data_IF_965245291017
#
_entry.id   IF_965245291017
#
_cell.length_a   1.000
_cell.length_b   1.000
_cell.length_c   1.000
_cell.angle_alpha   90.00
_cell.angle_beta   90.00
_cell.angle_gamma   90.00
#
_symmetry.space_group_name_H-M   'P 1'
#
loop_
_entity.id
_entity.type
_entity.pdbx_description
1 polymer ?
#
# COMPACT_ATOMS: atom_id res chain seq x y z
N UNK A 1 -14.73 -11.19 9.26
CA UNK A 1 -15.63 -10.65 8.25
C UNK A 1 -15.12 -9.96 6.99
N UNK A 2 -14.32 -8.83 7.66
CA UNK A 2 -13.54 -7.94 7.06
C UNK A 2 -12.65 -8.36 6.38
N UNK A 3 -11.38 -9.12 6.78
CA UNK A 3 -10.70 -10.11 6.13
C UNK A 3 -10.94 -10.52 4.99
N UNK A 4 -12.29 -11.74 4.91
CA UNK A 4 -12.76 -12.22 3.70
C UNK A 4 -13.15 -11.22 2.83
N UNK A 5 -13.79 -10.39 3.38
CA UNK A 5 -13.66 -9.04 2.10
C UNK A 5 -12.78 -8.41 1.44
N UNK A 6 -11.82 -8.42 2.05
CA UNK A 6 -10.47 -7.41 2.01
C UNK A 6 -9.50 -8.84 0.51
N UNK A 7 -9.76 -9.68 0.84
CA UNK A 7 -9.50 -10.80 0.51
C UNK A 7 -9.87 -11.29 -0.97
N UNK A 8 -11.90 -11.66 -0.69
CA UNK A 8 -12.32 -11.28 -2.00
C UNK A 8 -12.26 -10.02 -2.81
N UNK A 9 -12.27 -8.42 -2.63
CA UNK A 9 -11.72 -7.79 -2.98
C UNK A 9 -10.77 -7.54 -4.36
N UNK A 10 -9.31 -8.10 -3.10
CA UNK A 10 -7.99 -7.89 -4.03
C UNK A 10 -7.15 -9.14 -4.23
N UNK A 11 -8.30 -10.20 -4.40
CA UNK A 11 -8.41 -11.69 -4.64
C UNK A 11 -6.59 -11.70 -6.29
N UNK A 12 -7.48 -11.11 -6.63
CA UNK A 12 -6.45 -10.88 -8.17
C UNK A 12 -5.07 -10.77 -8.00
N UNK A 13 -5.07 -9.70 -7.16
CA UNK A 13 -3.58 -8.77 -7.02
C UNK A 13 -2.53 -9.21 -5.80
N UNK A 14 -3.61 -10.15 -4.99
CA UNK A 14 -3.26 -10.89 -3.95
C UNK A 14 -2.39 -12.63 -4.29
N UNK A 15 -3.50 -12.83 -5.00
CA UNK A 15 -2.95 -14.20 -5.43
C UNK A 15 -1.38 -13.98 -6.86
N UNK A 16 -1.66 -12.91 -8.23
CA UNK A 16 -0.31 -12.61 -8.67
C UNK A 16 0.68 -12.33 -7.93
N UNK A 17 0.92 -11.39 -6.82
CA UNK A 17 2.06 -11.72 -5.59
C UNK A 17 2.17 -12.23 -4.91
N UNK A 18 1.61 -13.87 -5.15
CA UNK A 18 2.05 -15.12 -4.49
C UNK A 18 1.51 -15.25 -2.93
N UNK A 19 0.39 -14.91 -2.56
CA UNK A 19 0.02 -14.44 -1.54
C UNK A 19 -1.12 -15.55 -1.11
N UNK A 20 -1.12 -16.30 -0.06
CA UNK A 20 -2.22 -17.60 -0.17
C UNK A 20 -3.29 -17.44 0.96
N UNK A 21 -3.90 -17.17 0.39
CA UNK A 21 -5.37 -16.80 1.14
C UNK A 21 -5.82 -18.07 2.42
N UNK A 22 -5.56 -18.71 2.31
CA UNK A 22 -5.84 -20.16 3.12
C UNK A 22 -5.04 -19.65 4.75
N UNK A 23 -3.99 -18.73 4.64
CA UNK A 23 -2.90 -18.73 5.41
C UNK A 23 -3.53 -17.38 6.11
N UNK A 24 -3.74 -16.58 5.31
CA UNK A 24 -4.47 -15.20 6.01
C UNK A 24 -5.24 -15.19 6.75
N UNK A 25 -6.15 -15.70 7.68
CA UNK A 25 -6.96 -16.00 8.64
C UNK A 25 -6.46 -16.25 9.95
N UNK A 26 -5.58 -17.47 9.62
CA UNK A 26 -4.74 -17.85 10.60
C UNK A 26 -3.34 -17.03 11.13
N UNK A 27 -2.67 -16.54 10.25
CA UNK A 27 -1.61 -15.64 10.04
C UNK A 27 -1.83 -14.12 11.26
N UNK A 28 -3.68 -14.05 10.74
CA UNK A 28 -4.07 -12.74 10.91
C UNK A 28 -4.12 -12.82 12.57
N UNK A 29 -4.76 -13.83 13.37
CA UNK A 29 -5.30 -14.54 14.17
C UNK A 29 -4.04 -14.31 15.55
N UNK A 30 -2.88 -15.32 14.52
CA UNK A 30 -1.56 -15.20 15.50
C UNK A 30 -1.14 -13.26 16.12
N UNK A 31 -1.39 -12.92 14.33
CA UNK A 31 -0.65 -11.85 14.65
C UNK A 31 -1.25 -10.51 16.05
N UNK A 32 -2.62 -10.83 15.78
CA UNK A 32 -2.82 -10.28 16.95
C UNK A 32 -3.01 -10.57 18.49
N UNK A 33 -3.02 -12.16 18.75
CA UNK A 33 -2.23 -12.29 19.77
C UNK A 33 -0.54 -11.98 20.25
N UNK A 34 -0.13 -12.00 19.07
CA UNK A 34 1.49 -11.52 19.07
C UNK A 34 1.62 -10.20 19.53
N UNK A 35 0.73 -9.03 18.86
CA UNK A 35 1.08 -7.69 19.55
C UNK A 35 0.29 -7.37 20.61
N UNK A 36 -0.67 -7.94 21.10
CA UNK A 36 -1.40 -8.14 22.64
C UNK A 36 -0.96 -8.44 23.24
N UNK A 37 0.63 -9.17 23.22
CA UNK A 37 1.26 -9.71 24.11
C UNK A 37 2.38 -9.45 24.66
N UNK A 38 2.60 -8.29 24.14
CA UNK A 38 4.00 -7.42 24.06
C UNK A 38 2.99 -6.07 23.90
N UNK A 39 3.97 -5.24 25.57
CA UNK A 39 3.35 -4.31 26.11
C UNK A 39 3.75 -2.94 24.99
N UNK A 40 5.24 -3.21 24.54
CA UNK A 40 5.40 -2.08 23.39
C UNK A 40 5.09 -2.31 22.40
N UNK A 41 4.39 -3.03 21.69
CA UNK A 41 4.00 -3.28 20.25
C UNK A 41 2.83 -2.55 20.55
N UNK A 42 1.84 -2.91 21.37
CA UNK A 42 0.44 -2.35 22.02
C UNK A 42 0.84 -1.06 22.22
N UNK A 43 1.68 -0.58 22.41
CA UNK A 43 2.29 1.10 22.49
C UNK A 43 1.77 1.71 21.34
N UNK A 44 2.79 1.22 20.16
CA UNK A 44 3.05 1.77 18.90
C UNK A 44 1.85 2.23 18.73
N UNK A 45 1.66 3.86 17.85
CA UNK A 45 0.66 3.85 16.27
C UNK A 45 0.70 3.08 15.55
N UNK A 46 -0.39 3.05 14.92
CA UNK A 46 -0.53 2.08 13.60
C UNK A 46 0.79 2.05 12.82
N UNK A 47 1.07 3.48 11.90
CA UNK A 47 2.17 3.37 10.99
C UNK A 47 3.66 2.70 11.99
N UNK A 48 3.91 3.60 13.23
CA UNK A 48 5.14 2.83 13.74
C UNK A 48 4.82 1.24 13.58
N UNK A 49 3.79 1.20 13.87
CA UNK A 49 3.58 -0.70 14.35
C UNK A 49 3.94 -1.12 12.74
N UNK A 50 3.39 -0.93 11.68
CA UNK A 50 3.20 -1.64 11.03
C UNK A 50 4.77 -1.74 10.21
N UNK A 51 5.26 -0.52 10.14
CA UNK A 51 6.77 -0.08 9.50
C UNK A 51 7.46 -1.65 10.75
N UNK A 52 6.94 -1.44 11.95
CA UNK A 52 8.30 -2.39 12.29
C UNK A 52 7.85 -3.85 12.28
N UNK A 53 6.32 -4.01 11.95
CA UNK A 53 6.33 -5.58 11.19
C UNK A 53 6.71 -5.89 9.95
N UNK A 54 6.57 -5.16 9.09
CA UNK A 54 7.31 -5.43 7.64
C UNK A 54 8.87 -5.09 7.78
N UNK A 55 9.29 -4.39 8.35
CA UNK A 55 10.75 -5.10 8.59
C UNK A 55 11.31 -6.18 9.25
N UNK A 56 10.77 -6.62 10.25
CA UNK A 56 10.60 -7.48 11.03
C UNK A 56 10.60 -8.65 10.88
N UNK A 57 8.98 -8.60 10.10
CA UNK A 57 8.28 -10.40 10.70
C UNK A 57 7.78 -10.68 8.56
N UNK A 58 7.53 -9.99 7.66
CA UNK A 58 7.69 -10.11 6.45
C UNK A 58 7.96 -11.21 5.44
N UNK A 59 9.25 -11.38 5.93
CA UNK A 59 9.95 -12.52 5.19
C UNK A 59 9.51 -14.17 5.57
N UNK A 60 9.43 -14.98 4.16
CA UNK A 60 8.75 -16.36 4.50
C UNK A 60 9.35 -17.17 5.08
N UNK A 61 11.04 -16.95 5.30
CA UNK A 61 12.07 -17.52 6.14
C UNK A 61 12.00 -17.68 7.89
N UNK A 62 11.52 -16.58 8.18
CA UNK A 62 11.48 -16.63 9.83
C UNK A 62 10.17 -17.52 9.75
N UNK A 63 10.24 -18.74 11.07
CA UNK A 63 8.86 -19.35 11.37
C UNK A 63 7.61 -18.55 11.94
N UNK A 64 7.90 -17.54 12.53
CA UNK A 64 7.13 -16.40 13.19
C UNK A 64 6.30 -15.33 12.06
N UNK A 65 7.12 -15.61 10.69
CA UNK A 65 6.41 -14.59 9.68
C UNK A 65 4.54 -14.50 9.57
N UNK A 66 4.40 -13.23 9.61
CA UNK A 66 3.29 -12.77 9.04
C UNK A 66 3.21 -12.37 7.81
N UNK A 67 4.00 -12.87 6.73
CA UNK A 67 3.91 -12.56 4.92
C UNK A 67 2.57 -12.30 4.64
N UNK A 68 1.37 -13.36 4.67
CA UNK A 68 0.29 -12.82 3.72
C UNK A 68 -0.30 -11.96 4.65
N UNK A 69 -1.01 -11.85 5.70
CA UNK A 69 -1.30 -10.97 6.25
C UNK A 69 -0.61 -9.30 5.64
N UNK A 70 0.46 -9.38 5.89
CA UNK A 70 1.18 -7.94 6.00
C UNK A 70 0.84 -7.81 4.02
N UNK A 71 1.47 -8.81 3.54
CA UNK A 71 0.99 -8.46 2.08
C UNK A 71 -0.26 -8.10 2.00
N UNK A 72 -1.13 -8.57 2.20
CA UNK A 72 -2.55 -8.06 2.19
C UNK A 72 -2.70 -6.54 2.87
N UNK A 73 -2.39 -6.18 3.57
CA UNK A 73 -1.86 -5.13 4.29
C UNK A 73 -1.23 -3.92 3.60
N UNK A 74 0.05 -4.29 2.67
CA UNK A 74 0.40 -3.39 1.67
C UNK A 74 -0.21 -3.30 0.51
N UNK A 75 -1.31 -4.24 0.15
CA UNK A 75 -1.57 -3.82 -1.29
C UNK A 75 -3.04 -3.14 -0.60
N UNK A 76 -3.63 -3.11 0.58
CA UNK A 76 -4.70 -2.20 0.87
C UNK A 76 -4.23 -0.72 1.27
N UNK A 77 -2.76 -0.44 2.11
CA UNK A 77 -2.39 0.60 1.94
C UNK A 77 -1.80 1.34 0.74
N UNK A 78 -1.18 0.67 -0.47
CA UNK A 78 -0.60 1.28 -1.67
C UNK A 78 -1.60 1.78 -3.03
N UNK A 79 -3.07 0.72 -2.44
CA UNK A 79 -3.78 1.26 -3.47
C UNK A 79 -4.92 2.24 -2.91
N UNK A 80 -4.19 3.49 -3.20
CA UNK A 80 -4.56 4.61 -2.41
C UNK A 80 -6.44 4.51 -2.20
N UNK A 81 -6.70 4.81 -0.88
CA UNK A 81 -8.72 5.42 -0.44
C UNK A 81 -8.82 6.61 -1.05
N UNK A 82 -8.09 7.43 -1.70
CA UNK A 82 -8.23 8.83 -2.28
C UNK A 82 -7.07 8.73 -3.62
N UNK A 83 -8.10 8.84 -4.86
CA UNK A 83 -7.91 9.46 -5.87
C UNK A 83 -7.62 10.94 -6.19
N UNK A 84 -7.92 11.34 -5.22
CA UNK A 84 -8.22 13.10 -4.84
C UNK A 84 -6.63 13.71 -4.87
N UNK A 85 -5.41 12.83 -4.43
CA UNK A 85 -3.93 13.00 -4.78
C UNK A 85 -3.63 13.12 -6.40
N UNK A 86 -4.19 12.16 -7.19
CA UNK A 86 -4.01 11.95 -8.89
C UNK A 86 -4.96 13.39 -9.48
N UNK A 87 -6.11 14.04 -8.55
CA UNK A 87 -6.75 14.53 -8.91
C UNK A 87 -5.92 16.53 -9.20
N UNK A 88 -4.97 16.35 -8.14
CA UNK A 88 -4.31 17.53 -8.10
C UNK A 88 -3.17 18.07 -8.92
N UNK A 89 -2.54 16.63 -9.39
CA UNK A 89 -1.79 16.48 -10.37
C UNK A 89 -2.61 16.03 -11.61
N UNK A 90 -3.29 16.27 -12.12
CA UNK A 90 -4.60 15.97 -13.41
C UNK A 90 -4.47 17.31 -13.68
N UNK A 91 -4.84 17.94 -12.58
CA UNK A 91 -5.86 19.78 -12.70
C UNK A 91 -4.44 20.58 -13.06
N UNK A 92 -3.45 19.96 -12.79
CA UNK A 92 -1.68 20.95 -12.72
C UNK A 92 -1.83 20.65 -14.53
N UNK A 93 -1.33 19.45 -14.51
CA UNK A 93 -1.71 19.42 -16.02
C UNK A 93 -2.99 19.64 -17.08
N UNK A 94 -3.96 20.02 -16.37
CA UNK A 94 -4.92 20.40 -17.20
C UNK A 94 -4.21 21.75 -17.74
N UNK A 95 -3.90 22.32 -16.65
CA UNK A 95 -3.66 23.76 -16.68
C UNK A 95 -2.86 24.19 -17.77
N UNK A 96 -1.74 23.27 -17.79
CA UNK A 96 -0.43 22.82 -19.15
C UNK A 96 -0.89 22.43 -20.51
N UNK A 97 -1.92 21.82 -19.92
CA UNK A 97 -2.51 21.27 -21.43
C UNK A 97 -3.70 21.91 -22.23
N UNK A 98 -4.33 23.03 -21.34
CA UNK A 98 -5.52 23.89 -21.84
C UNK A 98 -5.35 25.60 -22.46
N UNK A 99 -3.98 25.76 -21.75
CA UNK A 99 -3.74 27.18 -22.17
C UNK A 99 -2.71 27.31 -23.28
N UNK A 100 -3.56 27.89 -24.19
CA UNK A 100 -3.03 27.88 -25.67
C UNK A 100 -1.89 29.43 -25.60
N UNK A 101 -1.21 29.68 -24.21
CA UNK A 101 0.25 30.35 -24.62
C UNK A 101 1.10 29.39 -24.10
N UNK A 102 1.35 28.11 -23.49
CA UNK A 102 2.07 27.24 -22.81
C UNK A 102 1.67 25.91 -22.79
N UNK A 103 0.92 25.74 -24.13
CA UNK A 103 -0.01 24.46 -24.47
C UNK A 103 1.47 23.50 -25.33
N UNK A 104 2.19 22.51 -23.55
CA UNK A 104 3.05 21.56 -24.09
C UNK A 104 2.90 19.81 -24.66
N UNK A 105 3.75 19.49 -25.12
CA UNK A 105 3.02 18.36 -26.35
C UNK A 105 2.94 17.20 -25.59
N UNK A 106 2.15 16.42 -25.68
CA UNK A 106 2.01 15.19 -25.03
C UNK A 106 2.91 14.68 -23.99
N UNK A 107 3.94 14.39 -24.96
CA UNK A 107 4.86 13.59 -24.66
C UNK A 107 6.07 14.16 -23.30
N UNK A 108 6.01 15.33 -23.89
CA UNK A 108 7.13 16.31 -22.70
C UNK A 108 6.03 16.80 -21.29
N UNK A 109 4.87 16.32 -21.76
CA UNK A 109 3.79 16.62 -20.37
C UNK A 109 3.82 15.54 -19.68
N UNK A 110 4.01 14.10 -20.00
CA UNK A 110 4.06 13.27 -19.36
C UNK A 110 5.31 12.48 -19.05
N UNK A 111 6.37 13.64 -19.44
CA UNK A 111 8.11 13.34 -18.74
C UNK A 111 7.71 14.40 -17.58
N UNK A 112 7.57 15.41 -17.61
CA UNK A 112 7.13 16.32 -16.55
C UNK A 112 6.27 15.94 -15.28
N UNK A 113 5.36 15.62 -15.36
CA UNK A 113 4.38 14.61 -14.39
C UNK A 113 4.86 13.81 -14.07
N UNK A 114 6.03 13.05 -14.54
CA UNK A 114 6.86 12.26 -14.31
C UNK A 114 8.10 12.36 -12.91
N UNK A 115 8.44 13.60 -13.90
CA UNK A 115 10.06 14.24 -12.68
C UNK A 115 8.95 14.71 -11.36
N UNK A 116 7.99 15.30 -11.78
CA UNK A 116 7.55 16.39 -10.76
C UNK A 116 6.51 15.12 -9.32
N UNK A 117 6.58 13.92 -10.35
CA UNK A 117 6.26 12.49 -8.76
C UNK A 117 7.34 11.53 -8.37
N UNK A 118 8.37 12.17 -9.06
CA UNK A 118 9.59 11.58 -8.17
C UNK A 118 10.47 12.45 -7.80
N UNK A 119 9.50 13.31 -6.85
CA UNK A 119 10.19 14.22 -5.82
C UNK A 119 11.62 14.53 -5.11
N UNK A 120 12.67 15.30 -5.07
CA UNK A 120 13.87 15.22 -4.52
C UNK A 120 14.43 14.20 -3.88
N UNK A 121 15.00 13.47 -3.66
CA UNK A 121 15.49 12.54 -2.46
C UNK A 121 15.98 14.10 -0.68
#
# INVERSE_FOLDING_TARGET
DEIQKLLSHFSVIFGYLGGDTHKVEREWTRLKKFVMKDPNLRALKYHELYERLFDQYSEKIDPQHFYNVLLLAAIVQTIAVDTSICERGFSLMNNLKTVRRSSMGKTLLRLLMTICSLGDE
#
